data_IF_253235727213
#
_entry.id   IF_253235727213
#
_cell.length_a   1.000
_cell.length_b   1.000
_cell.length_c   1.000
_cell.angle_alpha   90.00
_cell.angle_beta   90.00
_cell.angle_gamma   90.00
#
_symmetry.space_group_name_H-M   'P 1'
#
loop_
_entity.id
_entity.type
_entity.pdbx_description
1 polymer ?
#
# COMPACT_ATOMS: atom_id res chain seq x y z
N UNK A 1 -7.04 -11.73 0.28
CA UNK A 1 -7.87 -10.98 1.12
C UNK A 1 -7.53 -9.90 0.06
N UNK A 2 -8.54 -8.89 -0.19
CA UNK A 2 -8.41 -7.60 -0.40
C UNK A 2 -7.88 -7.11 0.68
N UNK A 3 -7.15 -5.61 0.40
CA UNK A 3 -6.21 -5.05 1.88
C UNK A 3 -4.75 -4.70 2.06
N UNK A 4 -4.39 -3.76 2.89
CA UNK A 4 -2.83 -3.43 3.11
C UNK A 4 -2.35 -3.26 4.41
N UNK A 5 -1.42 -3.73 4.74
CA UNK A 5 -1.25 -3.80 5.79
C UNK A 5 -0.34 -3.21 6.14
N UNK A 6 0.07 -2.28 7.26
CA UNK A 6 1.31 -0.92 7.80
C UNK A 6 1.96 -1.38 8.70
N UNK A 7 3.14 -1.82 8.28
CA UNK A 7 4.26 -2.31 8.99
C UNK A 7 5.46 -1.43 9.33
N UNK A 8 6.28 -1.96 10.42
CA UNK A 8 7.19 -1.16 10.79
C UNK A 8 8.16 -0.77 10.04
N UNK A 9 9.21 0.66 9.22
CA UNK A 9 10.44 0.49 8.58
C UNK A 9 10.91 -0.54 8.50
N UNK A 10 11.43 -1.42 7.78
CA UNK A 10 12.38 -2.34 7.64
C UNK A 10 12.14 -3.99 7.85
N UNK A 11 10.26 -4.00 8.58
CA UNK A 11 9.68 -5.21 8.84
C UNK A 11 9.22 -6.00 7.36
N UNK A 12 9.53 -7.33 7.24
CA UNK A 12 8.51 -8.09 5.56
C UNK A 12 7.77 -8.51 6.50
N UNK A 13 6.78 -8.28 5.84
CA UNK A 13 4.95 -8.94 5.84
C UNK A 13 4.94 -9.52 3.94
N UNK A 14 3.83 -10.33 4.30
CA UNK A 14 3.36 -11.04 2.88
C UNK A 14 2.82 -9.77 2.00
N UNK A 15 2.64 -10.11 0.88
CA UNK A 15 2.18 -9.14 -0.16
C UNK A 15 3.60 -8.27 -0.68
N UNK A 16 3.02 -7.32 -1.57
CA UNK A 16 4.02 -6.18 -2.51
C UNK A 16 3.90 -5.24 -1.75
N UNK A 17 5.43 -4.59 -1.49
CA UNK A 17 5.97 -3.43 -0.85
C UNK A 17 5.13 -2.39 -1.61
N UNK A 18 4.30 -1.51 -0.85
CA UNK A 18 3.90 -0.29 -1.39
C UNK A 18 4.43 0.66 -1.36
N UNK A 19 5.43 0.97 -0.17
CA UNK A 19 6.81 1.97 -0.06
C UNK A 19 7.55 1.35 -0.62
N UNK A 20 8.23 2.36 -1.63
CA UNK A 20 9.96 1.78 -2.19
C UNK A 20 10.59 3.05 -2.14
N UNK A 21 12.00 2.45 -1.65
CA UNK A 21 13.00 4.13 -1.60
C UNK A 21 12.90 4.88 -3.82
N UNK A 22 12.31 5.84 -3.20
CA UNK A 22 13.02 6.79 -4.47
C UNK A 22 13.94 7.57 -4.54
N UNK A 23 14.76 7.91 -3.13
CA UNK A 23 16.07 8.88 -3.41
C UNK A 23 16.62 8.27 -2.03
N UNK A 24 18.06 8.53 -2.40
CA UNK A 24 19.08 8.02 -1.03
C UNK A 24 19.89 9.18 -1.13
N UNK A 25 19.74 10.09 -0.27
CA UNK A 25 20.59 11.67 -0.11
C UNK A 25 19.63 12.58 -1.03
N UNK A 26 20.86 12.74 -2.48
CA UNK A 26 20.77 13.41 -2.92
C UNK A 26 20.54 12.95 -4.09
N UNK A 27 20.48 11.58 -4.97
CA UNK A 27 20.39 10.80 -5.76
C UNK A 27 19.26 9.71 -5.86
N UNK A 28 18.41 10.02 -7.03
CA UNK A 28 17.21 9.38 -7.10
C UNK A 28 18.04 7.66 -7.77
N UNK A 29 17.21 6.85 -6.92
CA UNK A 29 17.78 5.37 -6.91
C UNK A 29 16.73 4.45 -7.29
N UNK A 30 15.46 4.69 -7.76
CA UNK A 30 13.91 4.40 -8.41
C UNK A 30 13.32 5.31 -9.42
N UNK A 31 13.32 4.75 -10.93
CA UNK A 31 12.83 5.32 -11.83
C UNK A 31 11.94 4.11 -12.43
N UNK A 32 10.74 4.87 -13.06
CA UNK A 32 10.12 3.89 -13.66
C UNK A 32 9.59 4.58 -15.01
N UNK A 33 9.50 4.00 -16.48
CA UNK A 33 9.38 4.67 -17.19
C UNK A 33 7.20 4.69 -17.79
N UNK A 34 6.94 5.78 -18.56
CA UNK A 34 5.49 5.69 -18.63
C UNK A 34 4.48 4.67 -19.19
N UNK A 35 5.54 3.60 -20.14
CA UNK A 35 5.11 2.44 -20.20
C UNK A 35 4.44 1.35 -18.94
N UNK A 36 5.72 1.16 -18.35
CA UNK A 36 5.79 0.35 -16.75
C UNK A 36 4.08 0.54 -15.95
N UNK A 37 4.72 2.35 -15.95
CA UNK A 37 3.35 3.27 -14.96
C UNK A 37 2.04 2.69 -15.41
N UNK A 38 1.35 2.49 -16.34
CA UNK A 38 0.22 2.49 -17.35
C UNK A 38 0.10 0.88 -17.46
N UNK A 39 0.88 0.16 -17.07
CA UNK A 39 0.96 -1.26 -17.26
C UNK A 39 0.42 -1.67 -15.72
N UNK A 40 1.01 -0.63 -14.98
CA UNK A 40 0.58 -1.18 -13.10
C UNK A 40 -0.80 -0.35 -12.46
N UNK A 41 -0.90 0.46 -12.95
CA UNK A 41 -2.27 1.24 -13.06
C UNK A 41 -3.62 0.35 -13.33
N UNK A 42 -3.29 -0.32 -14.97
CA UNK A 42 -4.19 -0.68 -15.95
C UNK A 42 -4.22 -2.06 -14.77
N UNK A 43 -3.81 -2.59 -14.77
CA UNK A 43 -3.45 -3.79 -13.54
C UNK A 43 -3.85 -3.54 -12.58
N UNK A 44 -3.45 -2.80 -11.65
CA UNK A 44 -4.15 -2.79 -10.07
C UNK A 44 -6.10 -2.18 -10.11
N UNK A 45 -6.28 -1.32 -11.38
CA UNK A 45 -7.67 -1.11 -11.18
C UNK A 45 -8.53 -2.11 -11.76
N UNK A 46 -7.67 -3.34 -12.34
CA UNK A 46 -8.46 -4.59 -12.84
C UNK A 46 -8.50 -5.16 -11.51
N UNK A 47 -7.60 -5.49 -10.76
CA UNK A 47 -7.68 -6.24 -9.28
C UNK A 47 -8.55 -5.74 -8.58
N UNK A 48 -8.68 -4.67 -8.33
CA UNK A 48 -9.96 -4.15 -7.27
C UNK A 48 -11.09 -4.50 -7.53
N UNK A 49 -11.46 -5.04 -6.27
CA UNK A 49 -12.50 -5.81 -5.74
C UNK A 49 -13.43 -4.95 -6.75
N UNK A 50 -15.16 -5.26 -6.67
CA UNK A 50 -16.54 -4.66 -7.36
C UNK A 50 -16.84 -3.50 -6.36
N UNK A 51 -16.91 -4.29 -4.74
CA UNK A 51 -17.58 -3.21 -3.82
C UNK A 51 -16.60 -2.13 -3.69
N UNK A 52 -15.60 -1.80 -4.40
CA UNK A 52 -14.58 -1.02 -4.35
C UNK A 52 -14.68 0.18 -5.95
N UNK A 53 -15.46 -0.54 -6.71
CA UNK A 53 -14.99 -0.07 -7.64
C UNK A 53 -16.37 1.31 -7.61
N UNK A 54 -15.87 2.59 -8.25
CA UNK A 54 -16.70 3.76 -8.00
C UNK A 54 -18.47 3.83 -7.19
N UNK A 55 -18.99 4.30 -6.35
CA UNK A 55 -20.22 3.79 -6.07
C UNK A 55 -20.97 4.87 -6.87
N UNK A 56 -22.40 4.52 -7.10
CA UNK A 56 -23.20 5.58 -7.79
C UNK A 56 -23.17 6.82 -7.03
N UNK A 57 -22.99 7.77 -7.77
CA UNK A 57 -23.16 9.61 -7.00
C UNK A 57 -24.16 9.42 -5.89
N UNK A 58 -23.49 9.51 -4.79
CA UNK A 58 -24.47 9.59 -3.59
C UNK A 58 -23.95 8.33 -2.49
N UNK A 59 -23.44 6.95 -2.78
CA UNK A 59 -22.96 6.08 -2.11
C UNK A 59 -21.54 6.14 -1.80
N UNK A 60 -21.67 5.70 -0.62
CA UNK A 60 -20.11 5.51 0.32
C UNK A 60 -19.76 4.16 0.47
N UNK A 61 -18.59 4.13 -0.60
CA UNK A 61 -17.98 2.40 -0.67
C UNK A 61 -17.75 2.03 -0.05
N UNK A 62 -18.05 0.68 0.29
CA UNK A 62 -17.05 -0.17 1.81
C UNK A 62 -16.33 0.07 2.05
N UNK A 63 -15.04 0.60 3.28
CA UNK A 63 -14.02 0.59 3.57
C UNK A 63 -13.04 -0.29 3.19
N UNK A 64 -11.96 0.51 2.28
CA UNK A 64 -10.88 -0.26 2.22
C UNK A 64 -9.91 -1.07 3.64
N UNK A 65 -10.15 -2.07 3.80
CA UNK A 65 -9.74 -2.62 4.97
C UNK A 65 -7.77 -2.57 5.03
N UNK A 66 -7.11 -1.84 6.13
CA UNK A 66 -5.65 -1.34 6.23
C UNK A 66 -5.79 -2.15 7.65
N UNK A 67 -4.80 -2.81 8.10
CA UNK A 67 -4.57 -3.33 9.20
C UNK A 67 -3.08 -3.28 9.72
N UNK A 68 -3.12 -3.53 10.69
CA UNK A 68 -1.22 -3.11 11.46
C UNK A 68 -0.60 -4.53 11.43
N UNK A 69 0.17 -4.46 11.36
CA UNK A 69 1.80 -5.40 11.50
C UNK A 69 0.97 -6.23 13.26
N UNK A 70 1.14 -7.04 13.50
CA UNK A 70 1.44 -7.71 15.31
C UNK A 70 2.66 -6.61 15.58
N UNK A 71 4.00 -6.68 14.83
CA UNK A 71 4.89 -6.04 15.51
C UNK A 71 4.32 -4.21 15.45
N UNK A 72 3.86 -3.55 14.84
CA UNK A 72 3.55 -2.29 14.93
C UNK A 72 2.67 -2.34 15.79
N UNK A 73 1.56 -3.19 16.04
CA UNK A 73 0.35 -2.80 17.17
C UNK A 73 0.88 -3.22 18.55
N UNK A 74 2.17 -3.91 18.77
CA UNK A 74 2.56 -3.75 20.26
C UNK A 74 3.03 -2.31 20.62
N UNK A 75 2.59 -2.56 21.88
CA UNK A 75 3.08 -0.86 22.56
C UNK A 75 4.22 -1.19 22.61
N UNK A 76 5.10 -0.11 22.12
CA UNK A 76 6.61 0.29 22.46
C UNK A 76 7.23 -0.06 23.66
N UNK A 77 7.58 -0.83 24.37
CA UNK A 77 8.44 -1.12 25.51
C UNK A 77 8.73 0.26 26.06
N UNK A 78 8.01 0.41 27.16
CA UNK A 78 8.42 1.71 27.81
C UNK A 78 10.01 1.82 28.26
N UNK A 79 10.65 2.77 27.41
CA UNK A 79 12.15 2.84 28.20
C UNK A 79 12.08 3.22 29.63
N UNK A 80 12.68 2.63 30.13
CA UNK A 80 12.90 2.55 31.81
C UNK A 80 14.84 2.72 31.67
#
# INVERSE_FOLDING_TARGET
MAGDVLAAAGERCEGVPLLVPVMRGRKIVHREDRERIGARTSEHLRALPERLRLPDPGERPDPYPVELSPALAAPEPSQT
#
